data_IF_315326048570
#
_entry.id   IF_315326048570
#
_cell.length_a   1.000
_cell.length_b   1.000
_cell.length_c   1.000
_cell.angle_alpha   90.00
_cell.angle_beta   90.00
_cell.angle_gamma   90.00
#
_symmetry.space_group_name_H-M   'P 1'
#
loop_
_entity.id
_entity.type
_entity.pdbx_description
1 polymer ?
#
# COMPACT_ATOMS: atom_id res chain seq x y z
N UNK A 1 -18.83 4.20 31.76
CA UNK A 1 -18.04 3.59 30.88
C UNK A 1 -17.68 3.75 29.38
N UNK A 2 -16.35 3.64 29.15
CA UNK A 2 -16.32 4.55 27.53
C UNK A 2 -17.26 3.69 26.74
N UNK A 3 -17.50 4.57 25.39
CA UNK A 3 -18.25 4.29 24.59
C UNK A 3 -17.95 2.93 23.89
N UNK A 4 -18.62 2.08 23.77
CA UNK A 4 -18.45 0.45 22.64
C UNK A 4 -18.50 0.89 21.75
N UNK A 5 -17.24 1.06 20.75
CA UNK A 5 -16.93 1.07 19.99
C UNK A 5 -17.96 0.02 18.98
N UNK A 6 -18.76 0.02 18.12
CA UNK A 6 -19.59 -0.59 17.30
C UNK A 6 -19.54 -0.34 16.12
N UNK A 7 -19.42 0.88 15.48
CA UNK A 7 -20.12 0.74 14.06
C UNK A 7 -18.99 1.60 13.78
N UNK A 8 -18.64 1.66 12.26
CA UNK A 8 -17.22 2.42 12.01
C UNK A 8 -17.62 2.39 10.37
N UNK A 9 -17.50 3.95 10.27
CA UNK A 9 -17.50 4.69 8.51
C UNK A 9 -15.97 4.80 8.53
N UNK A 10 -15.40 3.88 7.49
CA UNK A 10 -14.22 4.48 6.56
C UNK A 10 -14.26 4.99 5.36
N UNK A 11 -13.76 6.01 4.68
CA UNK A 11 -14.29 6.59 3.38
C UNK A 11 -12.73 6.53 2.89
N UNK A 12 -12.83 5.57 1.92
CA UNK A 12 -11.36 5.58 0.82
C UNK A 12 -11.92 5.19 -0.39
N UNK A 13 -11.03 5.56 -1.33
CA UNK A 13 -11.09 4.96 -2.79
C UNK A 13 -10.71 3.83 -2.80
N UNK A 14 -9.78 3.82 -2.03
CA UNK A 14 -8.45 1.82 -2.09
C UNK A 14 -9.23 1.27 -2.05
N UNK A 15 -10.40 0.82 -1.42
CA UNK A 15 -11.26 -0.16 -1.47
C UNK A 15 -12.50 -0.61 -2.86
N UNK A 16 -11.94 -0.26 -3.72
CA UNK A 16 -12.54 -0.32 -5.18
C UNK A 16 -12.26 -1.80 -4.93
N UNK A 17 -11.20 -2.29 -5.17
CA UNK A 17 -11.19 -3.75 -5.10
C UNK A 17 -11.39 -4.53 -4.14
N UNK A 18 -11.96 -5.53 -4.65
CA UNK A 18 -12.33 -6.46 -3.50
C UNK A 18 -11.33 -6.87 -2.96
N UNK A 19 -10.35 -7.40 -3.65
CA UNK A 19 -8.90 -7.70 -2.70
C UNK A 19 -8.32 -7.05 -1.71
N UNK A 20 -8.44 -5.64 -1.53
CA UNK A 20 -7.91 -4.38 -0.45
C UNK A 20 -9.15 -4.83 0.22
N UNK A 21 -9.99 -5.29 0.70
CA UNK A 21 -11.03 -5.18 1.71
C UNK A 21 -10.78 -6.30 2.97
N UNK A 22 -9.39 -6.92 3.26
CA UNK A 22 -9.46 -8.03 4.01
C UNK A 22 -9.43 -7.22 4.97
N UNK A 23 -8.65 -6.17 5.81
CA UNK A 23 -8.64 -5.55 6.89
C UNK A 23 -9.73 -5.17 7.49
N UNK A 24 -10.61 -4.72 6.26
CA UNK A 24 -12.28 -4.30 6.92
C UNK A 24 -12.85 -5.66 6.96
N UNK A 25 -12.85 -6.47 6.52
CA UNK A 25 -13.52 -7.94 6.78
C UNK A 25 -12.90 -8.65 8.44
N UNK A 26 -11.37 -8.43 8.22
CA UNK A 26 -10.95 -8.95 9.70
C UNK A 26 -11.53 -8.07 10.61
N UNK A 27 -11.87 -6.86 10.74
CA UNK A 27 -12.35 -6.05 11.62
C UNK A 27 -14.00 -6.26 11.61
N UNK A 28 -15.07 -6.35 11.14
CA UNK A 28 -16.12 -7.25 11.10
C UNK A 28 -16.19 -8.56 11.75
N UNK A 29 -15.45 -9.07 11.49
CA UNK A 29 -15.13 -10.51 12.23
C UNK A 29 -14.45 -10.00 13.66
N UNK A 30 -14.68 -9.16 13.93
CA UNK A 30 -13.88 -8.85 15.26
C UNK A 30 -15.20 -8.06 15.85
N UNK A 31 -16.63 -8.34 15.36
CA UNK A 31 -17.82 -7.81 15.71
C UNK A 31 -18.20 -6.05 15.52
N UNK A 32 -17.44 -6.05 14.46
CA UNK A 32 -17.81 -4.04 14.50
C UNK A 32 -18.91 -4.43 13.25
N UNK A 33 -19.68 -3.30 13.07
CA UNK A 33 -20.59 -3.10 11.80
C UNK A 33 -19.24 -2.15 10.82
N UNK A 34 -18.70 -2.26 10.00
CA UNK A 34 -18.11 -1.21 9.52
C UNK A 34 -18.47 -1.52 7.79
N UNK A 35 -19.06 0.08 8.26
CA UNK A 35 -19.87 0.89 6.91
C UNK A 35 -18.57 1.30 6.00
N UNK A 36 -18.56 0.95 4.77
CA UNK A 36 -17.16 2.22 3.75
C UNK A 36 -17.67 2.26 2.56
N UNK A 37 -17.40 3.67 2.66
CA UNK A 37 -17.93 4.64 1.61
C UNK A 37 -17.11 4.72 0.84
N UNK A 38 -17.24 4.24 -0.85
CA UNK A 38 -16.19 4.66 -2.10
C UNK A 38 -17.04 5.11 -2.83
N UNK A 39 -16.27 6.01 -3.65
CA UNK A 39 -16.66 7.17 -4.48
C UNK A 39 -17.77 5.91 -5.56
N UNK A 40 -18.62 6.37 -5.76
CA UNK A 40 -19.80 5.59 -6.55
C UNK A 40 -19.40 5.12 -8.12
N UNK A 41 -18.63 6.25 -8.66
CA UNK A 41 -17.68 5.87 -10.01
C UNK A 41 -16.32 6.18 -10.10
N UNK A 42 -15.61 5.35 -10.05
CA UNK A 42 -13.77 5.56 -10.24
C UNK A 42 -13.45 6.16 -11.46
N UNK A 43 -12.50 6.83 -11.50
CA UNK A 43 -11.39 6.50 -13.12
C UNK A 43 -10.05 6.38 -12.62
N UNK A 44 -9.25 5.26 -12.64
CA UNK A 44 -7.93 5.28 -12.18
C UNK A 44 -7.17 6.12 -13.14
N UNK A 45 -6.37 6.99 -12.88
CA UNK A 45 -5.53 7.89 -13.58
C UNK A 45 -4.90 7.05 -15.03
N UNK A 46 -4.33 6.01 -14.65
CA UNK A 46 -3.42 5.23 -15.44
C UNK A 46 -4.04 3.91 -16.23
N UNK A 47 -5.29 3.31 -16.19
CA UNK A 47 -5.75 1.92 -16.16
C UNK A 47 -7.56 2.49 -16.91
N UNK A 48 -7.72 2.66 -17.86
CA UNK A 48 -8.48 2.04 -18.63
C UNK A 48 -10.33 2.46 -17.91
N UNK A 49 -11.01 1.64 -18.05
CA UNK A 49 -12.71 2.36 -18.12
C UNK A 49 -12.64 2.82 -16.46
N UNK A 50 -14.22 3.70 -16.05
CA UNK A 50 -14.28 3.72 -15.34
C UNK A 50 -14.91 2.52 -14.29
N UNK A 51 -14.65 2.26 -12.89
CA UNK A 51 -15.20 1.61 -12.40
C UNK A 51 -16.01 1.93 -11.80
N UNK A 52 -17.65 1.37 -11.93
CA UNK A 52 -18.86 1.85 -11.35
C UNK A 52 -19.56 1.05 -10.02
N UNK A 53 -19.60 1.13 -8.92
CA UNK A 53 -19.08 1.06 -7.42
C UNK A 53 -20.84 0.27 -7.17
N UNK A 54 -21.29 -0.67 -7.08
CA UNK A 54 -22.58 -1.84 -6.30
C UNK A 54 -22.37 -1.41 -5.12
N UNK A 55 -23.65 -1.38 -4.32
CA UNK A 55 -23.75 -1.04 -2.95
C UNK A 55 -23.59 -3.06 -2.72
N UNK A 56 -23.21 -3.20 -1.50
CA UNK A 56 -22.93 -4.81 -1.35
C UNK A 56 -22.64 -5.02 0.44
N UNK A 57 -23.31 -6.14 0.77
CA UNK A 57 -23.08 -6.08 2.38
C UNK A 57 -22.93 -7.99 2.31
N UNK A 58 -21.81 -7.74 3.39
CA UNK A 58 -21.64 -9.43 3.51
C UNK A 58 -20.88 -9.36 4.98
N UNK A 59 -21.42 -9.93 6.02
CA UNK A 59 -21.29 -10.20 7.53
C UNK A 59 -21.80 -8.93 7.89
N UNK A 60 -20.42 -8.50 8.39
CA UNK A 60 -20.32 -7.01 9.54
C UNK A 60 -19.96 -6.29 8.33
N UNK A 61 -19.15 -6.12 6.70
CA UNK A 61 -18.93 -5.25 6.61
C UNK A 61 -20.07 -4.85 5.31
N UNK A 62 -20.37 -3.63 5.03
CA UNK A 62 -21.10 -3.08 3.86
C UNK A 62 -20.37 -2.35 3.17
N UNK A 63 -20.32 -2.19 1.93
CA UNK A 63 -19.83 -1.49 0.94
C UNK A 63 -20.94 -0.26 0.79
N UNK A 64 -20.76 0.54 0.53
CA UNK A 64 -21.67 1.79 0.30
C UNK A 64 -20.79 2.78 -0.89
N UNK A 65 -21.77 2.89 -2.15
CA UNK A 65 -21.19 3.76 -3.04
C UNK A 65 -21.76 4.90 -2.57
N UNK A 66 -21.08 6.23 -2.76
CA UNK A 66 -21.36 7.28 -2.61
C UNK A 66 -20.51 7.87 -3.57
N UNK A 67 -21.85 9.03 -3.88
CA UNK A 67 -21.78 10.10 -5.29
C UNK A 67 -21.00 11.00 -5.07
N UNK A 68 -19.47 11.20 -6.04
CA UNK A 68 -18.88 12.09 -5.57
C UNK A 68 -18.64 12.61 -7.33
N UNK A 69 -17.74 13.60 -6.87
CA UNK A 69 -17.73 14.69 -8.28
C UNK A 69 -15.78 14.97 -8.26
N UNK A 70 -15.25 14.77 -9.58
CA UNK A 70 -14.11 15.06 -9.86
C UNK A 70 -12.88 14.62 -8.90
N UNK A 71 -11.75 15.22 -8.58
CA UNK A 71 -10.73 14.45 -7.63
C UNK A 71 -11.48 14.28 -6.21
N UNK A 72 -12.18 13.22 -5.91
CA UNK A 72 -12.94 12.99 -4.31
C UNK A 72 -13.27 14.60 -3.48
N UNK A 73 -14.43 14.83 -4.11
CA UNK A 73 -15.66 15.63 -3.23
C UNK A 73 -17.21 15.15 -3.11
N UNK A 74 -16.99 14.49 -1.79
CA UNK A 74 -18.55 13.88 -2.39
C UNK A 74 -19.67 14.77 -1.80
N UNK A 75 -20.74 14.22 -2.33
CA UNK A 75 -21.98 14.95 -2.66
C UNK A 75 -22.57 14.94 -0.62
N UNK A 76 -22.41 16.87 -0.67
CA UNK A 76 -22.74 16.95 0.83
C UNK A 76 -24.12 16.59 1.84
N UNK A 77 -24.68 16.48 0.73
CA UNK A 77 -26.48 15.53 1.12
C UNK A 77 -26.14 14.39 1.23
N UNK A 78 -25.34 13.74 0.34
CA UNK A 78 -25.34 12.06 0.62
C UNK A 78 -24.48 11.77 1.89
N UNK A 79 -23.00 12.43 2.06
CA UNK A 79 -22.41 12.36 3.25
C UNK A 79 -23.04 12.49 4.76
N UNK A 80 -24.09 13.56 4.37
CA UNK A 80 -24.98 13.68 5.22
C UNK A 80 -26.03 12.73 5.92
N UNK A 81 -26.32 12.20 4.72
CA UNK A 81 -27.65 10.88 5.10
C UNK A 81 -26.86 10.07 5.70
N UNK A 82 -25.78 9.53 4.83
CA UNK A 82 -24.93 8.59 5.17
C UNK A 82 -24.62 8.60 6.52
N UNK A 83 -23.70 9.60 7.31
CA UNK A 83 -23.12 9.53 8.78
C UNK A 83 -24.74 10.12 9.35
N UNK A 84 -25.77 10.12 9.58
CA UNK A 84 -27.27 10.46 9.90
C UNK A 84 -27.92 8.99 10.06
N UNK A 85 -27.65 8.23 9.05
CA UNK A 85 -28.16 7.16 8.94
C UNK A 85 -27.58 5.57 9.56
N UNK A 86 -26.22 5.60 9.47
CA UNK A 86 -25.36 4.55 9.80
C UNK A 86 -24.99 5.09 11.25
N UNK A 87 -24.79 6.32 11.93
CA UNK A 87 -24.42 7.06 13.35
C UNK A 87 -23.64 6.49 13.43
N UNK A 88 -21.86 6.11 12.90
CA UNK A 88 -21.28 6.03 13.33
C UNK A 88 -20.65 6.22 14.56
N UNK A 89 -19.97 5.62 15.38
CA UNK A 89 -19.12 5.66 16.52
C UNK A 89 -17.72 6.47 16.31
N UNK A 90 -17.09 6.34 15.12
CA UNK A 90 -16.27 6.64 14.24
C UNK A 90 -16.18 6.95 13.39
N UNK A 91 -15.74 7.62 12.74
CA UNK A 91 -15.26 8.06 11.19
C UNK A 91 -13.65 7.74 10.95
N UNK A 92 -13.38 6.92 10.06
CA UNK A 92 -11.87 7.35 9.44
C UNK A 92 -12.00 7.42 8.10
N UNK A 93 -10.94 8.88 7.69
CA UNK A 93 -10.87 9.41 6.25
C UNK A 93 -9.43 8.55 6.25
N UNK A 94 -9.47 8.25 4.98
CA UNK A 94 -8.30 7.63 3.82
C UNK A 94 -8.14 8.65 2.69
N UNK A 95 -7.45 9.87 3.38
CA UNK A 95 -7.11 10.65 1.83
C UNK A 95 -6.41 11.81 2.97
N UNK A 96 -5.56 12.27 2.26
CA UNK A 96 -4.38 13.30 2.31
C UNK A 96 -4.82 14.57 3.15
N UNK A 97 -4.45 14.90 4.47
CA UNK A 97 -4.82 16.03 5.14
C UNK A 97 -5.25 17.20 4.33
N UNK A 98 -4.89 17.66 2.85
CA UNK A 98 -4.89 18.61 2.21
C UNK A 98 -6.43 18.54 1.29
N UNK A 99 -6.69 17.25 1.00
CA UNK A 99 -7.65 17.31 0.14
C UNK A 99 -9.30 17.85 0.71
N UNK A 100 -9.51 18.10 -0.32
CA UNK A 100 -11.71 18.65 0.36
C UNK A 100 -12.15 17.88 0.44
N UNK A 101 -12.16 16.28 -0.19
CA UNK A 101 -12.41 14.85 0.41
C UNK A 101 -12.26 15.48 2.05
N UNK A 102 -10.95 15.34 2.66
CA UNK A 102 -10.73 14.87 4.01
C UNK A 102 -11.14 16.19 4.93
N UNK A 103 -11.60 17.49 4.72
CA UNK A 103 -12.06 18.53 4.99
C UNK A 103 -13.64 18.56 4.99
N UNK A 104 -14.26 18.11 4.14
CA UNK A 104 -15.29 17.89 4.18
C UNK A 104 -16.23 17.12 4.85
N UNK A 105 -15.29 16.18 5.08
CA UNK A 105 -15.93 14.65 5.87
C UNK A 105 -15.50 14.68 7.26
N UNK A 106 -14.45 15.63 7.88
CA UNK A 106 -14.02 16.12 8.97
C UNK A 106 -15.22 17.22 9.38
N UNK A 107 -15.45 18.41 8.65
CA UNK A 107 -16.33 19.10 9.03
C UNK A 107 -18.25 18.16 9.17
N UNK A 108 -18.82 17.40 8.11
CA UNK A 108 -19.30 16.79 8.68
C UNK A 108 -19.68 15.98 9.83
N UNK A 109 -18.62 15.00 10.03
CA UNK A 109 -18.62 14.13 11.50
C UNK A 109 -18.96 15.20 12.68
N UNK A 110 -17.71 16.21 12.62
CA UNK A 110 -17.68 17.31 13.78
C UNK A 110 -19.09 17.48 14.13
N UNK A 111 -19.97 18.12 13.23
CA UNK A 111 -21.01 18.62 13.27
C UNK A 111 -21.95 17.55 14.32
N UNK A 112 -22.16 16.42 13.96
CA UNK A 112 -22.59 15.63 14.87
C UNK A 112 -22.00 14.87 15.78
N UNK A 113 -20.71 15.35 16.27
CA UNK A 113 -20.15 15.35 17.53
C UNK A 113 -19.04 13.74 17.40
N UNK A 114 -19.26 13.58 16.06
CA UNK A 114 -18.94 12.20 15.57
C UNK A 114 -17.08 12.11 15.80
N UNK A 115 -15.97 11.26 16.68
CA UNK A 115 -14.78 11.40 16.38
C UNK A 115 -14.34 10.64 14.95
N UNK A 116 -12.78 11.52 14.98
CA UNK A 116 -12.16 11.41 13.51
C UNK A 116 -10.68 10.78 13.52
N UNK A 117 -10.34 9.93 13.23
CA UNK A 117 -9.40 9.60 12.36
C UNK A 117 -8.90 9.51 10.86
N UNK A 118 -7.93 10.11 10.60
CA UNK A 118 -7.47 10.55 9.40
C UNK A 118 -6.32 9.29 8.99
N UNK A 119 -6.19 8.58 8.15
CA UNK A 119 -5.17 8.27 7.67
C UNK A 119 -4.30 8.61 6.66
N UNK A 120 -3.06 8.91 6.65
CA UNK A 120 -2.37 9.49 5.30
C UNK A 120 -0.99 8.98 5.30
N UNK A 121 -0.65 9.01 4.11
CA UNK A 121 0.56 8.56 3.35
C UNK A 121 1.53 9.41 2.84
N UNK A 122 1.42 10.58 3.32
CA UNK A 122 2.23 11.69 2.61
C UNK A 122 4.08 11.34 3.94
N UNK A 123 5.06 11.20 2.83
CA UNK A 123 5.96 11.24 2.87
C UNK A 123 6.81 11.72 2.74
N UNK A 124 6.57 12.68 1.80
CA UNK A 124 7.46 13.99 1.62
C UNK A 124 6.69 15.47 1.68
N UNK A 125 7.44 16.12 2.63
CA UNK A 125 7.01 17.47 2.57
C UNK A 125 5.98 18.64 1.34
N UNK A 126 5.56 18.74 1.11
CA UNK A 126 4.77 19.39 0.05
C UNK A 126 5.52 20.80 0.33
N UNK A 127 5.60 21.44 -1.07
CA UNK A 127 6.19 22.71 -1.20
C UNK A 127 4.73 23.63 -0.90
N UNK A 128 3.85 23.74 0.41
CA UNK A 128 2.75 24.31 0.73
C UNK A 128 3.35 25.71 1.43
N UNK A 129 3.01 26.77 0.88
CA UNK A 129 3.26 27.65 1.39
C UNK A 129 2.72 28.04 2.73
N UNK A 130 3.23 29.49 3.43
CA UNK A 130 2.90 29.01 4.44
C UNK A 130 1.38 29.36 5.15
N UNK A 131 0.03 29.77 3.80
CA UNK A 131 -0.80 29.46 4.39
C UNK A 131 -1.41 27.81 4.31
N UNK A 132 -0.79 27.08 3.34
CA UNK A 132 -1.03 25.67 3.32
C UNK A 132 -0.48 25.05 4.48
N UNK A 133 0.34 25.09 4.91
CA UNK A 133 0.61 24.37 6.38
C UNK A 133 0.01 25.11 7.11
N UNK A 134 -0.08 26.06 7.28
CA UNK A 134 -1.13 26.54 8.10
C UNK A 134 -2.67 26.13 8.42
N UNK A 135 -3.35 25.95 7.07
CA UNK A 135 -4.65 25.37 6.67
C UNK A 135 -4.32 23.59 7.37
N UNK A 136 -3.64 23.20 6.73
CA UNK A 136 -3.01 21.79 7.03
C UNK A 136 -3.06 21.11 9.01
N UNK A 137 -1.95 22.09 9.90
CA UNK A 137 -2.31 22.81 11.16
C UNK A 137 -3.54 22.48 12.24
N UNK A 138 -4.51 23.44 11.31
CA UNK A 138 -5.62 23.44 11.71
C UNK A 138 -6.50 22.00 11.27
N UNK A 139 -6.82 21.84 10.44
CA UNK A 139 -7.28 20.47 10.01
C UNK A 139 -6.81 19.24 10.96
N UNK A 140 -5.32 18.78 11.16
CA UNK A 140 -5.12 18.20 12.35
C UNK A 140 -5.53 18.48 13.56
N UNK A 141 -5.58 19.42 14.50
CA UNK A 141 -5.72 19.73 15.47
C UNK A 141 -7.01 19.69 15.80
N UNK A 142 -8.12 18.92 15.01
CA UNK A 142 -9.84 18.75 14.84
C UNK A 142 -9.89 17.16 15.08
N UNK A 143 -9.12 16.22 14.43
CA UNK A 143 -8.96 14.84 14.64
C UNK A 143 -8.23 14.45 16.13
N UNK A 144 -8.88 13.60 15.99
CA UNK A 144 -8.71 12.73 17.34
C UNK A 144 -7.63 11.53 17.19
N UNK A 145 -7.40 11.54 15.71
CA UNK A 145 -5.77 10.60 16.11
C UNK A 145 -5.55 10.50 14.61
N UNK A 146 -4.20 10.10 14.06
CA UNK A 146 -3.92 9.97 13.04
C UNK A 146 -3.07 8.45 12.31
N UNK A 147 -3.63 7.77 11.37
CA UNK A 147 -2.88 6.52 11.26
C UNK A 147 -1.83 7.49 10.30
N UNK A 148 -0.74 7.03 10.44
CA UNK A 148 0.22 7.10 9.55
C UNK A 148 0.66 5.66 8.77
N UNK A 149 1.13 5.58 7.33
CA UNK A 149 1.11 4.93 6.61
C UNK A 149 2.96 3.60 6.75
N UNK A 150 3.82 4.86 7.48
CA UNK A 150 5.03 4.59 7.61
C UNK A 150 5.80 5.74 8.49
N UNK A 151 6.77 5.42 9.35
CA UNK A 151 7.53 6.05 10.34
C UNK A 151 7.71 7.39 9.76
N UNK A 152 8.21 7.25 8.51
CA UNK A 152 8.24 8.95 8.01
C UNK A 152 7.27 9.92 8.02
N UNK A 153 6.14 8.99 7.65
CA UNK A 153 4.57 10.07 7.53
C UNK A 153 4.13 10.11 9.47
N UNK A 154 4.58 9.31 9.99
CA UNK A 154 4.17 9.78 11.28
C UNK A 154 5.24 10.79 12.17
N UNK A 155 6.21 10.93 11.36
CA UNK A 155 7.30 11.81 11.63
C UNK A 155 6.66 13.50 11.52
N UNK A 156 6.74 13.02 10.09
CA UNK A 156 6.06 14.57 9.80
C UNK A 156 4.69 15.31 10.28
N UNK A 157 3.86 14.03 10.66
CA UNK A 157 2.67 14.59 11.41
C UNK A 157 2.89 15.52 12.78
N UNK A 158 4.18 14.51 13.74
CA UNK A 158 4.54 14.94 14.88
C UNK A 158 4.82 15.96 14.79
N UNK A 159 5.32 16.73 13.99
CA UNK A 159 6.40 17.95 13.73
C UNK A 159 5.14 18.96 13.16
N UNK A 160 3.79 18.69 12.78
CA UNK A 160 2.90 19.44 12.61
C UNK A 160 1.74 19.73 13.84
N UNK A 161 1.63 18.70 14.55
CA UNK A 161 0.77 18.42 15.39
C UNK A 161 1.28 17.69 16.34
N UNK A 162 2.05 17.99 17.08
CA UNK A 162 2.86 17.21 18.50
C UNK A 162 2.07 16.20 19.34
N UNK A 163 0.73 16.99 19.79
CA UNK A 163 -0.02 16.79 20.98
C UNK A 163 -1.10 15.57 20.34
N UNK A 164 -1.21 15.12 19.01
CA UNK A 164 -1.90 14.30 18.20
C UNK A 164 -2.01 12.98 18.38
N UNK A 165 -2.85 11.66 18.75
CA UNK A 165 -2.31 10.88 18.77
C UNK A 165 -2.28 10.00 17.67
N UNK A 166 -0.68 8.80 17.31
CA UNK A 166 -0.25 8.81 15.97
C UNK A 166 0.21 7.41 16.32
N UNK A 167 -0.92 6.35 15.27
CA UNK A 167 -0.31 5.35 14.96
C UNK A 167 0.32 4.92 13.94
N UNK A 168 1.27 4.26 13.56
CA UNK A 168 2.00 3.48 12.62
C UNK A 168 1.45 2.22 11.97
N UNK A 169 0.65 2.52 11.09
CA UNK A 169 -0.11 1.25 10.87
C UNK A 169 -0.37 1.30 9.32
N UNK A 170 0.05 0.00 8.22
CA UNK A 170 -0.29 0.21 6.97
C UNK A 170 -1.49 -0.19 6.47
N UNK A 171 -1.89 0.58 5.49
CA UNK A 171 -3.27 1.42 5.05
C UNK A 171 -3.89 -0.38 4.64
N UNK A 172 -3.03 -1.26 3.96
CA UNK A 172 -3.94 -2.59 3.45
C UNK A 172 -2.57 -3.73 4.22
N UNK A 173 -3.26 -4.46 4.68
CA UNK A 173 -3.30 -6.19 4.70
C UNK A 173 -2.69 -7.05 3.70
N UNK A 174 -2.03 -8.23 3.83
CA UNK A 174 -1.59 -9.11 3.00
C UNK A 174 -2.80 -10.44 3.58
N UNK A 175 -3.44 -11.00 2.49
CA UNK A 175 -3.93 -12.72 2.70
C UNK A 175 -2.86 -13.36 2.67
N UNK A 176 -2.20 -14.31 3.36
CA UNK A 176 -1.38 -14.81 3.86
C UNK A 176 -2.26 -16.38 3.40
N UNK A 177 -1.39 -17.37 2.46
CA UNK A 177 -1.92 -18.75 2.48
C UNK A 177 -1.21 -19.59 3.72
N UNK A 178 -2.23 -20.28 3.90
CA UNK A 178 -1.96 -21.16 4.79
C UNK A 178 -0.97 -21.49 4.78
N UNK A 179 -0.46 -22.43 3.57
CA UNK A 179 0.96 -22.87 3.03
C UNK A 179 1.29 -22.35 1.64
N UNK A 180 2.41 -21.78 1.74
CA UNK A 180 3.01 -21.52 0.76
C UNK A 180 3.31 -22.49 -0.55
N UNK A 181 2.70 -22.48 -1.54
CA UNK A 181 3.18 -22.90 -2.84
C UNK A 181 3.71 -22.35 -3.59
N UNK A 182 4.95 -23.44 -3.89
CA UNK A 182 6.11 -22.41 -5.01
C UNK A 182 6.09 -24.04 -5.86
N UNK A 183 5.80 -23.27 -7.28
CA UNK A 183 6.10 -24.56 -8.49
C UNK A 183 7.54 -24.49 -8.93
N UNK A 184 8.07 -25.70 -9.02
CA UNK A 184 9.19 -26.25 -9.40
C UNK A 184 9.86 -25.43 -10.69
N UNK A 185 11.03 -25.21 -10.53
CA UNK A 185 11.70 -24.38 -12.14
C UNK A 185 12.74 -24.10 -12.06
N UNK A 186 13.36 -23.75 -13.26
CA UNK A 186 15.05 -23.98 -13.30
C UNK A 186 15.45 -22.40 -13.30
N UNK A 187 16.97 -21.83 -12.32
CA UNK A 187 17.36 -21.07 -12.64
C UNK A 187 16.51 -20.44 -11.40
N UNK A 188 16.76 -19.16 -11.11
CA UNK A 188 16.35 -18.07 -10.12
C UNK A 188 15.06 -17.23 -10.57
N UNK A 189 13.76 -16.85 -10.49
CA UNK A 189 13.03 -16.78 -10.78
C UNK A 189 12.30 -15.20 -10.13
N UNK A 190 13.19 -14.25 -10.77
CA UNK A 190 12.80 -12.79 -10.21
C UNK A 190 11.42 -12.11 -10.69
N UNK A 191 10.69 -11.34 -10.09
CA UNK A 191 9.34 -10.91 -10.07
C UNK A 191 9.67 -9.36 -9.83
N UNK A 192 9.04 -8.54 -10.77
CA UNK A 192 8.55 -7.12 -10.40
C UNK A 192 7.39 -6.57 -10.37
N UNK A 193 6.41 -6.20 -9.87
CA UNK A 193 5.03 -5.81 -9.84
C UNK A 193 4.80 -4.70 -9.19
N UNK A 194 4.45 -3.96 -10.15
CA UNK A 194 4.08 -2.27 -10.05
C UNK A 194 3.66 -1.24 -11.68
N UNK A 195 3.47 0.06 -11.01
CA UNK A 195 3.42 0.58 -12.47
C UNK A 195 4.77 1.21 -13.30
N UNK A 196 4.86 1.01 -14.33
CA UNK A 196 6.33 1.10 -15.05
C UNK A 196 6.46 3.00 -15.45
N UNK A 197 6.79 3.02 -13.94
CA UNK A 197 7.08 4.50 -14.14
C UNK A 197 8.84 4.92 -13.87
N UNK A 198 9.28 6.04 -14.69
CA UNK A 198 11.00 6.23 -14.30
C UNK A 198 11.25 5.82 -12.31
N UNK A 199 10.57 6.38 -11.46
CA UNK A 199 10.69 6.59 -9.84
C UNK A 199 10.73 5.26 -9.61
N UNK A 200 9.60 4.10 -10.20
CA UNK A 200 9.98 2.43 -10.22
C UNK A 200 11.42 1.75 -10.24
N UNK A 201 12.25 2.80 -10.89
CA UNK A 201 13.71 2.28 -11.22
C UNK A 201 13.76 0.68 -11.73
N UNK A 202 12.99 0.43 -12.72
CA UNK A 202 13.03 -0.89 -13.36
C UNK A 202 14.25 -0.83 -14.40
N UNK A 203 14.46 0.32 -14.78
CA UNK A 203 15.79 0.37 -15.45
C UNK A 203 17.06 0.31 -14.85
N UNK A 204 17.26 0.31 -13.60
CA UNK A 204 18.21 -0.12 -12.36
C UNK A 204 18.44 -1.38 -12.87
N UNK A 205 17.37 -2.10 -12.49
CA UNK A 205 17.22 -3.40 -12.62
C UNK A 205 17.54 -4.14 -13.70
N UNK A 206 17.25 -3.64 -14.83
CA UNK A 206 17.63 -4.22 -16.04
C UNK A 206 19.09 -4.19 -16.25
N UNK A 207 19.57 -2.85 -16.02
CA UNK A 207 21.04 -2.52 -15.92
C UNK A 207 21.84 -3.73 -14.76
N UNK A 208 21.40 -4.12 -13.69
CA UNK A 208 21.73 -4.90 -12.68
C UNK A 208 22.02 -6.67 -13.26
N UNK A 209 21.24 -6.58 -14.00
CA UNK A 209 20.96 -8.35 -14.70
C UNK A 209 21.94 -7.95 -16.28
N UNK A 210 22.32 -7.30 -16.21
CA UNK A 210 22.92 -7.17 -17.49
C UNK A 210 24.35 -7.32 -17.26
N UNK A 211 24.86 -6.74 -16.14
CA UNK A 211 26.47 -7.08 -15.34
C UNK A 211 27.17 -8.28 -15.63
N UNK A 212 28.06 -8.30 -15.39
CA UNK A 212 29.30 -9.47 -15.37
C UNK A 212 28.83 -10.64 -14.40
N UNK A 213 28.50 -9.96 -12.78
CA UNK A 213 28.22 -10.93 -12.21
C UNK A 213 27.38 -12.03 -12.61
N UNK A 214 25.77 -11.54 -12.97
CA UNK A 214 24.83 -12.21 -13.47
C UNK A 214 24.68 -13.06 -14.70
N UNK A 215 25.36 -12.39 -15.75
CA UNK A 215 25.99 -13.17 -17.21
C UNK A 215 25.63 -14.62 -17.52
N UNK A 216 26.36 -15.05 -16.33
CA UNK A 216 26.62 -16.74 -16.82
C UNK A 216 25.37 -17.78 -15.85
N UNK A 217 24.49 -17.00 -15.27
CA UNK A 217 23.54 -17.34 -13.80
C UNK A 217 22.30 -17.33 -14.67
N UNK A 218 21.36 -18.90 -14.61
CA UNK A 218 20.13 -18.92 -14.92
C UNK A 218 19.12 -18.31 -14.33
N UNK A 219 18.35 -17.09 -14.76
CA UNK A 219 17.87 -16.65 -14.28
C UNK A 219 16.34 -16.31 -15.30
N UNK A 220 15.15 -15.80 -14.57
CA UNK A 220 14.31 -15.05 -15.64
C UNK A 220 13.74 -14.18 -15.08
N UNK A 221 13.80 -12.97 -14.90
CA UNK A 221 12.58 -11.65 -14.68
C UNK A 221 11.42 -11.40 -15.23
N UNK A 222 9.95 -11.67 -14.47
CA UNK A 222 8.54 -11.30 -14.58
C UNK A 222 8.10 -10.26 -14.28
N UNK A 223 7.61 -8.98 -15.11
CA UNK A 223 7.49 -7.90 -14.90
C UNK A 223 5.76 -7.39 -14.71
N UNK A 224 5.26 -7.55 -14.00
CA UNK A 224 3.34 -7.06 -14.08
C UNK A 224 3.65 -5.72 -13.62
N UNK A 225 3.27 -5.11 -14.38
CA UNK A 225 1.97 -3.63 -14.53
C UNK A 225 2.02 -3.04 -16.42
N UNK A 226 1.75 -1.60 -16.07
CA UNK A 226 1.95 -1.23 -17.07
C UNK A 226 2.19 0.47 -17.11
N UNK A 227 2.50 1.16 -18.02
CA UNK A 227 3.03 2.64 -17.65
C UNK A 227 3.61 3.26 -18.83
N UNK A 228 3.55 4.68 -18.54
CA UNK A 228 4.61 5.57 -19.72
C UNK A 228 5.68 5.29 -20.49
N UNK A 229 6.64 4.28 -19.50
CA UNK A 229 8.00 3.77 -19.67
C UNK A 229 8.14 2.32 -20.29
N UNK A 230 6.90 1.99 -20.39
CA UNK A 230 6.81 0.65 -20.87
C UNK A 230 7.82 0.56 -22.08
N UNK A 231 7.12 0.68 -23.33
CA UNK A 231 8.02 1.27 -24.35
C UNK A 231 9.99 1.14 -24.32
N UNK A 232 9.87 2.12 -23.37
CA UNK A 232 11.54 2.62 -23.22
C UNK A 232 12.03 1.67 -22.38
N UNK A 233 11.48 1.01 -21.62
CA UNK A 233 12.10 -0.75 -20.82
C UNK A 233 12.24 -2.26 -21.68
N UNK A 234 11.45 -1.93 -22.79
CA UNK A 234 11.13 -2.86 -23.14
C UNK A 234 12.62 -2.80 -24.62
N UNK A 235 12.81 -1.86 -24.96
CA UNK A 235 14.13 -1.42 -25.51
C UNK A 235 15.28 -1.56 -25.19
N UNK A 236 15.51 -0.40 -23.70
CA UNK A 236 16.57 -0.90 -22.89
C UNK A 236 16.82 -2.54 -22.64
N UNK A 237 15.63 -3.35 -22.34
CA UNK A 237 16.26 -4.92 -22.17
C UNK A 237 16.56 -5.17 -23.42
N UNK A 238 16.35 -5.34 -25.00
CA UNK A 238 16.68 -6.15 -26.07
C UNK A 238 17.88 -4.81 -25.75
N UNK A 239 18.71 -3.83 -25.62
CA UNK A 239 19.77 -3.16 -25.73
C UNK A 239 20.72 -3.82 -25.01
N UNK A 240 20.42 -4.40 -23.71
CA UNK A 240 21.25 -4.63 -22.74
C UNK A 240 21.20 -6.74 -23.55
N UNK A 241 20.63 -6.99 -24.27
CA UNK A 241 20.71 -8.33 -24.44
C UNK A 241 19.62 -9.63 -23.57
N UNK A 242 18.85 -8.89 -22.55
CA UNK A 242 17.84 -9.00 -21.81
C UNK A 242 16.57 -10.16 -22.43
N UNK A 243 15.75 -9.68 -23.51
CA UNK A 243 14.77 -9.43 -24.15
C UNK A 243 14.23 -11.65 -23.72
N UNK A 244 15.28 -12.29 -24.33
CA UNK A 244 14.67 -14.28 -23.86
C UNK A 244 14.71 -14.48 -22.59
N UNK A 245 15.14 -13.17 -21.89
CA UNK A 245 14.98 -13.47 -20.15
C UNK A 245 13.66 -12.86 -19.71
N UNK A 246 13.16 -11.86 -20.33
CA UNK A 246 12.50 -10.96 -19.69
C UNK A 246 10.84 -10.93 -19.83
N UNK A 247 9.93 -11.36 -19.63
CA UNK A 247 8.47 -11.80 -19.71
C UNK A 247 7.62 -10.35 -19.03
N UNK A 248 6.75 -9.70 -20.45
CA UNK A 248 5.95 -8.62 -20.07
C UNK A 248 4.95 -9.16 -20.03
N UNK A 249 4.05 -9.05 -18.75
CA UNK A 249 2.51 -9.34 -18.25
C UNK A 249 1.79 -8.35 -19.05
N UNK A 250 1.86 -6.94 -18.64
CA UNK A 250 1.28 -6.11 -18.74
C UNK A 250 0.44 -5.78 -17.21
N UNK A 251 -0.70 -5.55 -17.31
CA UNK A 251 -1.11 -4.74 -15.67
C UNK A 251 -2.34 -6.67 -15.62
N UNK A 252 -2.17 -7.00 -14.71
CA UNK A 252 -2.82 -8.19 -14.14
C UNK A 252 -4.21 -7.79 -13.09
N UNK A 253 -5.05 -8.09 -13.22
CA UNK A 253 -6.26 -8.63 -12.18
C UNK A 253 -5.26 -9.15 -10.61
N UNK A 254 -5.94 -9.11 -9.59
CA UNK A 254 -5.21 -9.04 -8.13
C UNK A 254 -5.38 -10.85 -7.79
N UNK A 255 -6.12 -11.40 -8.67
CA UNK A 255 -6.43 -13.09 -8.56
C UNK A 255 -4.66 -13.71 -9.40
N UNK A 256 -4.79 -13.00 -10.44
CA UNK A 256 -3.31 -13.50 -11.68
C UNK A 256 -2.62 -13.04 -11.14
N UNK A 257 -2.28 -11.83 -10.19
CA UNK A 257 -1.06 -11.54 -9.15
C UNK A 257 -0.82 -12.45 -8.02
N UNK A 258 -1.77 -12.83 -7.93
CA UNK A 258 -1.45 -13.76 -6.44
C UNK A 258 -1.04 -15.08 -6.67
N UNK A 259 -1.29 -15.71 -7.85
CA UNK A 259 -1.34 -16.75 -8.47
C UNK A 259 0.50 -16.67 -8.68
N UNK A 260 1.13 -15.52 -9.62
CA UNK A 260 2.18 -15.24 -9.57
C UNK A 260 3.14 -15.45 -8.57
N UNK A 261 2.74 -15.39 -7.24
CA UNK A 261 3.87 -15.57 -6.14
C UNK A 261 4.06 -17.16 -5.85
N UNK A 262 3.64 -18.14 -6.73
CA UNK A 262 4.15 -19.32 -6.72
C UNK A 262 5.15 -19.56 -7.65
N UNK A 263 5.12 -18.45 -8.90
CA UNK A 263 6.25 -18.54 -9.67
C UNK A 263 7.68 -18.22 -9.46
N UNK A 264 7.38 -17.07 -8.33
CA UNK A 264 8.39 -16.36 -8.10
C UNK A 264 9.32 -16.71 -6.71
N UNK A 265 10.23 -16.99 -6.95
CA UNK A 265 11.70 -16.85 -5.59
C UNK A 265 11.99 -15.27 -5.27
N UNK A 266 12.08 -14.73 -5.95
CA UNK A 266 12.30 -13.34 -5.40
C UNK A 266 11.17 -12.14 -6.06
N UNK A 267 10.50 -11.02 -5.03
CA UNK A 267 10.63 -10.25 -5.73
C UNK A 267 11.47 -8.69 -5.30
N UNK A 268 11.99 -8.37 -6.21
CA UNK A 268 12.83 -7.38 -6.33
C UNK A 268 11.51 -5.96 -6.73
N UNK A 269 12.09 -4.81 -5.33
CA UNK A 269 11.39 -3.56 -5.66
C UNK A 269 12.80 -2.19 -5.49
N UNK A 270 13.08 -1.54 -6.51
CA UNK A 270 14.31 -1.15 -7.15
C UNK A 270 13.49 0.64 -7.44
N UNK A 271 13.03 0.66 -6.45
CA UNK A 271 12.32 2.02 -6.36
C UNK A 271 13.77 3.00 -5.91
N UNK A 272 13.45 4.37 -6.77
CA UNK A 272 14.41 5.39 -6.93
C UNK A 272 14.06 6.52 -5.57
N UNK A 273 14.66 7.05 -4.78
CA UNK A 273 13.78 8.38 -3.92
C UNK A 273 14.87 9.68 -4.97
N UNK A 274 13.65 11.01 -4.75
CA UNK A 274 14.33 12.15 -5.08
C UNK A 274 13.55 13.15 -3.70
N UNK A 275 13.95 14.62 -4.10
CA UNK A 275 13.33 15.42 -3.15
C UNK A 275 11.57 14.83 -3.41
N UNK A 276 11.27 15.13 -4.42
CA UNK A 276 9.67 15.37 -4.05
C UNK A 276 9.23 13.81 -4.69
N UNK A 277 10.00 12.82 -4.50
CA UNK A 277 9.25 11.46 -4.41
C UNK A 277 9.62 9.96 -4.20
N UNK A 278 8.94 9.78 -2.89
CA UNK A 278 9.77 8.39 -2.40
C UNK A 278 8.66 7.56 -2.24
N UNK A 279 8.91 5.92 -2.17
CA UNK A 279 8.00 5.06 -1.83
C UNK A 279 7.29 5.22 -0.77
N UNK A 280 5.74 5.45 -1.28
CA UNK A 280 4.38 5.66 0.12
C UNK A 280 4.21 4.86 0.54
N UNK A 281 4.45 3.20 0.34
CA UNK A 281 3.33 2.37 0.01
C UNK A 281 4.05 1.18 -0.81
N UNK A 282 4.13 -0.33 -0.05
CA UNK A 282 4.69 -1.22 -1.04
C UNK A 282 3.43 -2.45 -0.76
N UNK A 283 2.07 -2.48 -1.17
CA UNK A 283 1.37 -3.65 -0.85
C UNK A 283 2.13 -4.82 -1.10
N UNK A 284 2.49 -4.61 -2.94
CA UNK A 284 2.91 -5.89 -3.42
C UNK A 284 4.27 -6.55 -2.25
N UNK A 285 5.14 -6.12 -1.53
CA UNK A 285 6.27 -6.57 -0.80
C UNK A 285 5.50 -7.12 0.16
N UNK A 286 4.27 -6.53 0.65
CA UNK A 286 4.01 -7.10 1.97
C UNK A 286 3.40 -8.66 1.70
N UNK A 287 2.77 -8.64 0.11
CA UNK A 287 1.99 -9.88 -0.29
C UNK A 287 2.96 -10.65 -0.75
N UNK A 288 4.42 -10.40 -1.34
CA UNK A 288 5.62 -11.27 -1.82
C UNK A 288 5.57 -11.83 -0.40
N UNK A 289 5.72 -11.19 0.72
CA UNK A 289 6.53 -11.73 1.82
C UNK A 289 5.34 -13.07 2.68
N UNK A 290 4.14 -12.51 2.42
CA UNK A 290 3.05 -13.31 3.07
C UNK A 290 2.68 -14.67 2.27
N UNK A 291 3.37 -14.75 1.20
CA UNK A 291 3.18 -15.71 0.11
C UNK A 291 4.96 -16.42 0.51
N UNK A 292 5.82 -16.47 1.27
CA UNK A 292 7.01 -16.51 1.14
C UNK A 292 7.76 -16.31 0.25
N UNK A 293 7.84 -15.31 -0.50
CA UNK A 293 8.60 -14.88 -1.37
C UNK A 293 9.79 -14.05 -1.14
N UNK A 294 10.81 -13.97 -1.27
CA UNK A 294 12.28 -13.59 -1.16
C UNK A 294 11.82 -12.31 -1.53
N UNK A 295 12.55 -11.30 -0.56
CA UNK A 295 12.55 -9.39 -1.49
C UNK A 295 14.00 -8.93 -1.37
N UNK A 296 13.91 -8.03 -2.18
CA UNK A 296 15.02 -7.16 -2.38
C UNK A 296 14.40 -6.03 -2.65
N UNK A 297 14.46 -4.97 -2.34
CA UNK A 297 14.38 -3.68 -2.27
C UNK A 297 15.65 -2.46 -1.74
N UNK A 298 15.46 -1.13 -2.68
CA UNK A 298 16.05 -0.23 -2.30
C UNK A 298 15.47 0.71 -0.83
N UNK A 299 16.49 1.80 -0.22
CA UNK A 299 16.12 2.13 1.07
C UNK A 299 15.11 3.51 0.31
N UNK A 300 14.41 3.47 -0.48
CA UNK A 300 13.45 4.06 -1.03
C UNK A 300 11.99 4.15 -0.09
N UNK A 301 11.69 5.34 0.95
CA UNK A 301 10.64 5.52 1.73
C UNK A 301 10.08 4.59 2.35
N UNK A 302 9.32 3.83 2.65
CA UNK A 302 8.81 2.48 3.30
C UNK A 302 9.35 1.45 3.24
N UNK A 303 10.13 1.32 2.06
CA UNK A 303 11.00 -0.13 1.63
C UNK A 303 11.52 -1.09 2.60
N UNK A 304 12.81 -0.03 3.30
CA UNK A 304 13.42 -0.40 4.16
C UNK A 304 12.63 -0.83 5.79
N UNK A 305 11.49 -0.29 6.04
CA UNK A 305 10.54 -0.11 7.02
C UNK A 305 9.68 -1.58 7.16
N UNK A 306 9.03 -1.99 5.80
CA UNK A 306 8.41 -3.10 5.84
C UNK A 306 9.29 -4.08 5.68
N UNK A 307 10.62 -4.49 4.92
CA UNK A 307 11.23 -5.56 4.84
C UNK A 307 12.18 -5.84 6.20
N UNK A 308 12.45 -4.68 7.11
CA UNK A 308 13.25 -4.78 8.05
C UNK A 308 14.80 -6.07 7.79
N UNK A 309 14.53 -6.46 8.69
CA UNK A 309 15.80 -7.87 8.70
C UNK A 309 15.89 -9.05 7.63
N UNK A 310 14.32 -8.78 7.61
CA UNK A 310 13.84 -10.22 6.55
C UNK A 310 13.91 -10.11 4.75
N UNK A 311 15.16 -9.63 4.08
CA UNK A 311 15.25 -9.40 3.05
C UNK A 311 16.68 -8.60 2.92
N UNK A 312 17.12 -8.18 1.68
CA UNK A 312 17.78 -7.36 1.64
C UNK A 312 17.69 -6.17 1.04
N UNK A 313 18.22 -4.88 1.76
CA UNK A 313 18.16 -3.59 1.09
C UNK A 313 19.06 -3.04 0.92
N UNK A 314 19.31 -2.55 -0.37
CA UNK A 314 20.13 -2.08 -1.26
C UNK A 314 19.97 -0.45 -1.60
N UNK A 315 20.89 0.59 -1.22
CA UNK A 315 20.74 1.76 -1.80
C UNK A 315 20.08 2.23 -3.34
N UNK A 316 18.93 2.92 -3.20
CA UNK A 316 18.18 3.54 -4.24
C UNK A 316 19.30 4.28 -5.47
N UNK A 317 19.21 3.39 -6.45
CA UNK A 317 19.94 3.44 -7.84
C UNK A 317 20.94 3.26 -7.82
N UNK A 318 21.61 2.29 -6.82
CA UNK A 318 22.91 1.38 -6.62
C UNK A 318 22.86 0.28 -7.63
N UNK A 319 23.35 0.24 -9.14
CA UNK A 319 22.62 -0.76 -9.52
C UNK A 319 23.91 -2.24 -9.53
N UNK A 320 25.23 -1.81 -8.68
CA UNK A 320 26.16 -2.82 -8.43
C UNK A 320 25.32 -3.79 -6.57
N UNK A 321 24.76 -2.90 -6.29
CA UNK A 321 24.42 -3.11 -5.22
C UNK A 321 23.15 -3.96 -5.11
N UNK A 322 22.09 -3.75 -6.47
CA UNK A 322 21.44 -4.49 -6.75
C UNK A 322 21.85 -6.30 -7.39
N UNK A 323 22.70 -5.78 -8.23
CA UNK A 323 23.61 -6.96 -8.73
C UNK A 323 24.69 -7.86 -7.89
N UNK A 324 24.65 -7.33 -6.38
CA UNK A 324 25.29 -8.44 -5.74
C UNK A 324 24.01 -8.97 -4.58
N UNK A 325 23.21 -7.99 -4.27
CA UNK A 325 22.00 -8.69 -3.96
C UNK A 325 21.30 -9.99 -4.34
N UNK A 326 20.99 -9.90 -5.99
CA UNK A 326 20.84 -11.14 -6.82
C UNK A 326 21.44 -12.16 -6.29
N UNK A 327 22.65 -11.82 -6.79
CA UNK A 327 23.92 -13.09 -6.17
C UNK A 327 23.71 -13.63 -5.19
N UNK A 328 23.60 -12.85 -4.22
CA UNK A 328 23.69 -13.66 -2.61
C UNK A 328 22.01 -14.37 -2.72
N UNK A 329 20.93 -14.06 -3.59
CA UNK A 329 19.96 -14.80 -3.22
C UNK A 329 20.05 -16.35 -4.71
N UNK A 330 21.35 -16.09 -5.40
CA UNK A 330 21.45 -17.06 -5.94
C UNK A 330 21.32 -18.65 -5.03
N UNK A 331 22.33 -18.51 -4.12
CA UNK A 331 22.16 -19.35 -3.06
C UNK A 331 20.79 -19.63 -2.14
N UNK A 332 20.44 -21.04 -2.73
CA UNK A 332 19.17 -21.42 -2.04
C UNK A 332 18.61 -21.49 -0.69
N UNK A 333 19.69 -21.48 0.19
CA UNK A 333 19.61 -21.71 1.67
C UNK A 333 19.21 -20.18 1.85
N UNK A 334 20.25 -19.54 1.90
CA UNK A 334 20.27 -17.69 1.88
C UNK A 334 18.39 -17.02 1.52
N UNK A 335 18.12 -17.94 0.46
CA UNK A 335 17.05 -17.46 -0.18
C UNK A 335 15.70 -17.67 0.53
N UNK A 336 16.14 -19.31 0.80
CA UNK A 336 14.37 -20.15 1.77
C UNK A 336 14.70 -19.15 2.93
N UNK A 337 15.77 -18.98 3.71
CA UNK A 337 16.07 -18.35 5.06
C UNK A 337 15.72 -17.07 5.30
N UNK A 338 15.41 -16.45 3.81
CA UNK A 338 14.73 -14.96 4.29
C UNK A 338 13.51 -15.01 3.85
N UNK A 339 13.00 -15.66 2.66
CA UNK A 339 11.73 -16.00 2.59
C UNK A 339 10.82 -16.42 3.80
N UNK A 340 11.31 -17.16 4.33
CA UNK A 340 10.41 -17.61 5.91
C UNK A 340 10.67 -16.28 6.54
N UNK A 341 11.63 -15.57 7.21
CA UNK A 341 12.03 -14.58 7.87
C UNK A 341 10.67 -13.43 7.50
N UNK A 342 10.94 -13.31 6.13
CA UNK A 342 9.74 -12.33 5.38
C UNK A 342 8.50 -12.50 5.50
N UNK A 343 8.11 -14.05 5.39
CA UNK A 343 6.62 -14.56 5.68
C UNK A 343 6.51 -14.47 7.41
N UNK A 344 7.62 -14.78 8.17
CA UNK A 344 7.00 -14.52 9.81
C UNK A 344 6.60 -13.31 10.14
N UNK A 345 7.39 -12.07 9.43
CA UNK A 345 7.21 -10.76 9.85
C UNK A 345 5.88 -10.10 8.94
N UNK A 346 5.41 -10.77 7.95
CA UNK A 346 4.30 -10.07 7.45
C UNK A 346 3.36 -10.90 8.08
N UNK A 347 3.24 -12.04 8.46
CA UNK A 347 2.10 -12.56 9.21
C UNK A 347 1.81 -11.99 10.86
N UNK A 348 3.03 -11.44 11.19
CA UNK A 348 3.20 -10.84 12.46
C UNK A 348 2.17 -8.99 12.60
N UNK A 349 3.09 -8.34 11.76
CA UNK A 349 3.03 -7.17 11.26
C UNK A 349 2.15 -6.61 10.42
N UNK A 350 2.11 -7.81 9.41
CA UNK A 350 1.07 -6.75 7.82
C UNK A 350 0.28 -8.11 7.41
N UNK A 351 -0.08 -8.61 8.04
CA UNK A 351 -1.65 -9.44 7.89
C UNK A 351 -2.85 -9.06 8.16
N UNK A 352 -3.89 -8.90 6.99
CA UNK A 352 -5.07 -8.64 7.28
C UNK A 352 -5.94 -8.51 9.25
N UNK A 353 -5.48 -9.58 9.68
CA UNK A 353 -6.03 -9.22 10.68
C UNK A 353 -4.76 -8.85 12.31
N UNK A 354 -3.38 -9.05 11.88
CA UNK A 354 -2.57 -7.86 12.61
C UNK A 354 -2.71 -6.39 12.43
N UNK A 355 -3.24 -5.88 11.16
CA UNK A 355 -3.76 -4.63 10.59
C UNK A 355 -5.11 -3.98 11.40
N UNK A 356 -5.52 -5.08 11.16
CA UNK A 356 -7.24 -5.13 11.75
C UNK A 356 -7.52 -4.78 13.37
N UNK A 357 -6.30 -5.53 13.84
CA UNK A 357 -6.30 -5.93 15.56
C UNK A 357 -5.87 -4.37 16.11
N UNK A 358 -4.45 -3.46 15.48
CA UNK A 358 -3.83 -2.43 15.88
C UNK A 358 -4.80 -1.39 15.73
N UNK A 359 -5.08 -1.33 14.19
CA UNK A 359 -6.57 -0.21 14.14
C UNK A 359 -7.39 -0.36 14.88
N UNK A 360 -7.75 -1.25 15.12
CA UNK A 360 -8.84 -1.49 16.47
C UNK A 360 -8.53 -0.98 17.83
N UNK A 361 -7.54 -1.44 17.88
CA UNK A 361 -7.27 -0.54 19.75
C UNK A 361 -6.81 0.62 19.45
N UNK A 362 -6.23 1.05 18.20
CA UNK A 362 -5.90 2.88 18.10
C UNK A 362 -6.93 3.21 18.26
N UNK A 363 -8.30 2.99 17.51
CA UNK A 363 -9.28 3.67 17.27
C UNK A 363 -10.13 3.46 18.96
N UNK A 364 -10.08 2.36 19.70
CA UNK A 364 -11.03 2.41 21.15
C UNK A 364 -9.68 3.65 21.71
N UNK A 365 -8.46 3.64 21.66
CA UNK A 365 -7.45 4.27 22.72
C UNK A 365 -8.21 6.35 22.37
N UNK A 366 -8.05 6.56 20.97
CA UNK A 366 -8.77 7.93 20.61
C UNK A 366 -10.36 8.07 20.91
N UNK A 367 -10.88 7.10 21.01
CA UNK A 367 -12.60 7.28 21.54
C UNK A 367 -13.02 7.19 22.86
N UNK A 368 -11.69 6.91 23.76
CA UNK A 368 -11.93 7.10 25.52
C UNK A 368 -12.35 8.68 25.23
#
# INVERSE_FOLDING_TARGET
MPPILRRVLVLSHTYLQPAHRGKLRALAARGLEVTVAIPQRWREPWFGRPIDVAWERQGGLEVFPLPARGTIKYSGGALKALLRDRRPDLVQIEEEPGTPAARQVLAAARRLGIPVVLYTQQNVEQEQGWLGRWKQRRLLRKLHGVIAGSDLTGTLVRTSAPQLPIAVIPQLGALAPHEPQHVPHEGLALGFVGRLVAPKGLDKLLQALSGTLLRGMKWRLTIVGDGPERERLEQLASELRLAARVRWTGGLPAEQVASLWTELDVLVQPSLSSDTWRETSSHVLIEAMANEVAVLGTDSGVIPELIGDAGIVVSAGDVDGLAAGIERLLDATTRRGLAQAARARALRLYSDDAIAERTLEFWRQVTK
#
